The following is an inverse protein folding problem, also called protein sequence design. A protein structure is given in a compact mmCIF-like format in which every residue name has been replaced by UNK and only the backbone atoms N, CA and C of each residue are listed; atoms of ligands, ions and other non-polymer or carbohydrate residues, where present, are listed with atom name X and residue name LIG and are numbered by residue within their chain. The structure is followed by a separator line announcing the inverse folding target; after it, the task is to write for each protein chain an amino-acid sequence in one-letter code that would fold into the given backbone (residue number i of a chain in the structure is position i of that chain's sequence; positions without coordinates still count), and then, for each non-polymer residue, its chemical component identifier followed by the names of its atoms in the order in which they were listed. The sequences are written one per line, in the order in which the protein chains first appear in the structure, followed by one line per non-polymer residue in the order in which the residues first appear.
data_IF_415897750666
#
_entry.id   IF_415897750666
#
_cell.length_a   1.000
_cell.length_b   1.000
_cell.length_c   1.000
_cell.angle_alpha   90.00
_cell.angle_beta   90.00
_cell.angle_gamma   90.00
#
_symmetry.space_group_name_H-M   'P 1'
#
loop_
_entity.id
_entity.type
_entity.pdbx_description
1 polymer ?
#
# COMPACT_ATOMS: atom_id res chain seq x y z
N UNK A 1 6.66 5.79 -43.79
CA UNK A 1 7.40 5.67 -42.43
C UNK A 1 6.04 6.13 -41.28
N UNK A 2 5.39 5.61 -40.85
CA UNK A 2 4.23 6.16 -39.76
C UNK A 2 4.68 6.26 -38.51
N UNK A 3 4.67 7.58 -38.03
CA UNK A 3 5.20 7.90 -37.07
C UNK A 3 4.40 7.57 -35.70
N UNK A 4 4.36 6.80 -34.89
CA UNK A 4 3.55 6.17 -33.76
C UNK A 4 3.40 7.03 -32.72
N UNK A 5 2.91 8.43 -32.01
CA UNK A 5 2.03 8.30 -31.16
C UNK A 5 2.40 7.63 -30.24
N UNK A 6 3.22 7.28 -29.28
CA UNK A 6 3.33 7.11 -27.87
C UNK A 6 2.46 7.87 -27.36
N UNK A 7 0.92 7.05 -26.74
CA UNK A 7 0.19 8.74 -26.35
C UNK A 7 1.09 8.47 -24.87
N UNK A 8 1.32 9.57 -24.61
CA UNK A 8 2.10 10.19 -23.03
C UNK A 8 0.55 9.61 -22.04
N UNK A 9 1.41 8.25 -21.59
CA UNK A 9 0.64 8.13 -20.33
C UNK A 9 0.52 9.11 -19.48
N UNK A 10 -0.86 9.72 -19.06
CA UNK A 10 -0.57 10.52 -17.80
C UNK A 10 -0.07 10.12 -16.72
N UNK A 11 0.83 10.55 -16.43
CA UNK A 11 1.47 10.38 -15.23
C UNK A 11 0.64 10.69 -13.84
N UNK A 12 0.37 8.84 -13.50
CA UNK A 12 -0.61 9.41 -12.03
C UNK A 12 0.04 10.04 -11.84
N UNK A 13 -0.72 11.29 -10.62
CA UNK A 13 0.02 12.54 -10.27
C UNK A 13 1.38 11.32 -8.77
N UNK A 14 2.40 11.65 -9.05
CA UNK A 14 3.55 10.86 -8.25
C UNK A 14 3.21 11.70 -6.93
N UNK A 15 2.69 10.35 -6.00
CA UNK A 15 2.57 11.27 -5.09
C UNK A 15 3.84 11.34 -4.53
N UNK A 16 4.26 12.64 -3.91
CA UNK A 16 5.21 12.78 -3.25
C UNK A 16 5.30 13.21 -1.94
N UNK A 17 4.06 13.60 -1.48
CA UNK A 17 3.55 13.42 -0.15
C UNK A 17 2.42 12.63 0.52
N UNK A 18 2.58 12.02 1.62
CA UNK A 18 1.26 11.04 1.69
C UNK A 18 1.16 11.02 3.54
N UNK A 19 -0.27 11.27 3.40
CA UNK A 19 -0.31 10.53 4.89
C UNK A 19 -0.71 9.76 5.56
N UNK A 20 -0.75 9.54 7.13
CA UNK A 20 -0.54 8.36 7.79
C UNK A 20 -1.64 8.80 8.83
N UNK A 21 -2.48 7.90 9.40
CA UNK A 21 -3.17 8.12 10.34
C UNK A 21 -2.76 7.68 11.79
N UNK A 22 -2.03 9.28 12.90
CA UNK A 22 -2.05 9.24 13.44
C UNK A 22 -2.88 9.49 14.78
N UNK A 23 -2.31 9.61 15.87
CA UNK A 23 -3.22 10.73 16.91
C UNK A 23 -2.55 9.76 18.31
N UNK A 24 -2.22 8.15 18.40
CA UNK A 24 -1.96 7.29 19.02
C UNK A 24 -0.71 6.59 18.55
N UNK A 25 0.51 6.50 18.81
CA UNK A 25 1.40 5.93 18.09
C UNK A 25 1.28 4.32 18.00
N UNK A 26 1.56 3.77 16.75
CA UNK A 26 1.56 2.28 17.38
C UNK A 26 2.70 1.80 16.64
N UNK A 27 2.91 0.38 17.13
CA UNK A 27 3.92 -0.35 16.52
C UNK A 27 4.24 -0.49 15.58
N UNK A 28 3.27 -0.15 14.16
CA UNK A 28 3.32 0.32 12.65
C UNK A 28 4.25 1.41 12.50
N UNK A 29 3.68 2.41 13.15
CA UNK A 29 3.91 4.12 12.61
C UNK A 29 5.38 3.89 12.20
N UNK A 30 6.50 3.75 13.16
CA UNK A 30 7.90 3.39 12.95
C UNK A 30 8.42 2.59 11.55
N UNK A 31 7.40 1.46 11.12
CA UNK A 31 8.15 0.91 10.63
C UNK A 31 7.35 0.99 9.22
N UNK A 32 6.62 1.90 8.89
CA UNK A 32 5.92 2.50 8.07
C UNK A 32 6.78 3.53 7.40
N UNK A 33 7.58 4.76 8.41
CA UNK A 33 8.06 5.43 8.08
C UNK A 33 9.58 4.70 7.68
N UNK A 34 10.24 3.92 8.31
CA UNK A 34 11.47 2.93 8.10
C UNK A 34 11.21 2.98 5.94
N UNK A 35 10.17 2.39 6.23
CA UNK A 35 9.66 1.62 4.21
C UNK A 35 9.67 2.64 3.64
N UNK A 36 8.85 3.96 3.90
CA UNK A 36 8.34 4.67 2.76
C UNK A 36 8.90 6.00 2.79
N UNK A 37 9.95 6.39 3.94
CA UNK A 37 10.07 8.07 3.89
C UNK A 37 10.77 7.93 3.23
N UNK A 38 12.07 7.54 2.77
CA UNK A 38 12.43 7.70 1.36
C UNK A 38 12.00 7.89 0.31
N UNK A 39 10.59 7.47 -0.28
CA UNK A 39 10.17 8.15 -1.72
C UNK A 39 9.01 9.02 -0.87
N UNK A 40 8.58 9.09 0.13
CA UNK A 40 6.82 9.72 0.07
C UNK A 40 7.39 11.06 1.80
N UNK A 41 7.05 12.60 1.36
CA UNK A 41 6.76 13.04 2.90
C UNK A 41 5.94 12.57 3.41
N UNK A 42 6.16 11.46 4.30
CA UNK A 42 4.94 11.34 5.26
C UNK A 42 4.58 12.51 6.37
N UNK A 43 3.24 12.53 6.66
CA UNK A 43 2.61 13.38 7.76
C UNK A 43 1.51 12.61 8.34
N UNK A 44 2.02 12.53 9.83
CA UNK A 44 0.91 11.96 10.94
C UNK A 44 -0.08 13.06 11.08
N UNK A 45 -1.54 12.47 10.60
CA UNK A 45 -2.74 13.27 11.14
C UNK A 45 -3.22 12.54 12.35
N UNK A 46 -3.77 13.72 13.45
CA UNK A 46 -4.05 13.19 14.55
C UNK A 46 -5.57 13.54 14.14
N UNK A 47 -6.46 12.35 14.25
CA UNK A 47 -8.20 12.35 13.60
C UNK A 47 -8.71 12.99 14.99
N UNK A 48 -8.12 12.97 16.08
CA UNK A 48 -9.02 14.03 17.36
C UNK A 48 -8.48 15.85 16.95
N UNK A 49 -7.70 15.75 16.33
CA UNK A 49 -7.54 17.72 15.64
C UNK A 49 -7.52 17.62 14.01
N UNK A 50 -7.99 16.56 13.30
CA UNK A 50 -8.45 16.77 11.71
C UNK A 50 -8.60 15.72 11.07
N UNK A 51 -10.26 16.04 10.36
CA UNK A 51 -11.07 15.18 10.26
C UNK A 51 -10.05 13.96 9.05
N UNK A 52 -10.16 12.81 9.13
CA UNK A 52 -9.68 11.56 8.52
C UNK A 52 -10.19 11.04 8.02
N UNK A 53 -10.32 10.22 7.02
CA UNK A 53 -11.16 9.17 6.38
C UNK A 53 -10.30 8.67 5.65
N UNK A 54 -10.10 6.88 6.36
CA UNK A 54 -8.98 5.86 5.60
C UNK A 54 -9.78 5.75 4.45
N UNK A 55 -8.80 4.92 3.34
CA UNK A 55 -9.13 4.76 1.96
C UNK A 55 -9.95 3.44 2.26
N UNK A 56 -10.85 3.50 1.54
CA UNK A 56 -12.03 2.09 1.25
C UNK A 56 -11.70 0.90 0.02
N UNK A 57 -11.16 -0.32 0.19
CA UNK A 57 -11.15 -1.14 -0.21
C UNK A 57 -11.97 -1.53 -1.52
N UNK A 58 -12.08 -1.42 -3.19
CA UNK A 58 -13.26 -1.68 -3.72
C UNK A 58 -13.17 -3.16 -4.95
N UNK A 59 -11.62 -3.07 -4.92
CA UNK A 59 -11.22 -4.49 -5.86
C UNK A 59 -10.36 -4.92 -5.50
N UNK A 60 -9.81 -5.84 -5.55
CA UNK A 60 -8.34 -6.63 -5.51
C UNK A 60 -8.21 -8.41 -5.21
N UNK A 61 -7.06 -8.51 -5.52
CA UNK A 61 -7.35 -10.14 -5.46
C UNK A 61 -6.36 -10.45 -3.64
N UNK A 62 -6.71 -11.19 -2.73
CA UNK A 62 -5.57 -11.81 -2.04
C UNK A 62 -5.01 -12.94 -2.20
N UNK A 63 -3.72 -12.50 -1.69
CA UNK A 63 -2.79 -13.67 -2.08
C UNK A 63 -3.07 -14.39 -1.50
N UNK A 64 -2.90 -16.43 -1.78
CA UNK A 64 -3.27 -17.34 -1.81
C UNK A 64 -2.15 -18.31 -1.47
N UNK A 65 -1.83 -18.97 -0.25
CA UNK A 65 -0.48 -20.10 0.08
C UNK A 65 -0.36 -20.66 -0.91
N UNK A 66 1.15 -20.91 -1.71
CA UNK A 66 1.55 -21.87 -2.37
C UNK A 66 1.78 -23.12 -1.83
N UNK A 67 1.55 -24.20 -2.10
CA UNK A 67 2.05 -25.64 -1.62
C UNK A 67 3.42 -25.69 -1.88
N UNK A 68 4.11 -26.73 -1.03
CA UNK A 68 5.30 -27.03 -0.75
C UNK A 68 5.80 -28.24 -1.85
N UNK A 69 6.48 -28.45 -1.66
CA UNK A 69 7.38 -30.00 -2.49
C UNK A 69 6.44 -30.86 -2.17
N UNK A 70 5.96 -31.01 -0.60
CA UNK A 70 5.21 -32.69 -0.61
C UNK A 70 3.83 -32.25 -0.43
N UNK A 71 2.95 -30.73 -1.50
CA UNK A 71 1.83 -30.55 -1.21
C UNK A 71 0.94 -29.66 -0.47
N UNK A 72 1.49 -29.33 0.45
CA UNK A 72 1.00 -28.80 1.62
C UNK A 72 1.24 -27.20 1.43
N UNK A 73 -0.04 -26.77 1.84
CA UNK A 73 0.34 -24.99 1.91
C UNK A 73 1.39 -24.66 2.70
N UNK A 74 1.88 -23.51 1.79
CA UNK A 74 3.29 -22.95 2.93
C UNK A 74 2.67 -21.83 3.88
N UNK A 75 2.41 -22.03 5.39
CA UNK A 75 2.29 -21.17 6.30
C UNK A 75 3.47 -20.01 6.50
N UNK A 76 3.22 -19.18 7.06
CA UNK A 76 3.80 -17.63 7.33
C UNK A 76 3.19 -16.49 7.50
N UNK A 77 3.98 -15.44 7.00
CA UNK A 77 3.44 -13.59 7.67
C UNK A 77 4.19 -12.92 6.64
N UNK A 78 3.55 -11.78 6.05
CA UNK A 78 3.88 -10.96 5.43
C UNK A 78 3.34 -9.81 5.66
N UNK A 79 4.08 -8.94 6.19
CA UNK A 79 4.00 -7.49 6.56
C UNK A 79 4.52 -6.05 5.27
N UNK A 80 3.82 -6.04 4.73
CA UNK A 80 3.87 -4.59 3.68
C UNK A 80 3.20 -3.26 4.23
N UNK A 81 3.93 -2.37 3.69
CA UNK A 81 3.73 -0.68 3.82
C UNK A 81 3.34 -0.49 2.03
N UNK A 82 2.32 0.50 2.40
CA UNK A 82 1.73 0.57 0.63
C UNK A 82 1.62 2.70 0.95
N UNK A 83 1.25 2.81 -0.48
CA UNK A 83 0.37 4.55 -0.84
C UNK A 83 -0.70 4.00 -1.56
N UNK A 84 -2.27 3.96 -1.03
CA UNK A 84 -3.31 4.65 -1.95
C UNK A 84 -3.22 5.65 -2.34
N UNK A 85 -3.13 5.90 -3.50
CA UNK A 85 -3.51 7.44 -4.28
C UNK A 85 -4.52 7.73 -4.26
N UNK A 86 -4.76 9.19 -4.77
CA UNK A 86 -5.56 9.62 -5.10
C UNK A 86 -6.88 8.98 -5.75
N UNK A 87 -6.04 8.61 -6.90
CA UNK A 87 -6.51 7.46 -8.69
C UNK A 87 -6.94 6.40 -7.86
N UNK A 88 -6.81 5.58 -6.03
CA UNK A 88 -7.45 5.04 -5.99
C UNK A 88 -6.44 3.57 -6.07
N UNK A 89 -4.98 3.67 -6.55
CA UNK A 89 -4.42 2.35 -6.89
C UNK A 89 -3.46 2.66 -5.71
N UNK A 90 -2.83 1.37 -5.20
CA UNK A 90 -1.81 0.95 -4.19
C UNK A 90 -0.39 0.98 -4.97
N UNK A 91 0.46 2.22 -4.52
CA UNK A 91 1.68 2.29 -4.83
C UNK A 91 2.75 1.95 -3.82
N UNK A 92 4.17 1.83 -4.68
CA UNK A 92 5.05 1.18 -3.64
C UNK A 92 5.26 0.30 -2.77
N UNK A 93 4.88 -0.79 -2.83
CA UNK A 93 4.59 -1.76 -2.03
C UNK A 93 6.01 -2.15 -1.49
N UNK A 94 6.04 -2.59 0.02
CA UNK A 94 7.53 -2.49 -0.05
C UNK A 94 7.26 -3.29 1.38
N UNK A 95 8.07 -4.78 1.35
CA UNK A 95 8.07 -5.56 2.45
C UNK A 95 8.47 -4.77 3.64
N UNK A 96 7.84 -4.84 5.12
CA UNK A 96 8.43 -4.58 6.07
C UNK A 96 8.97 -5.64 7.09
N UNK A 97 8.35 -6.81 7.43
CA UNK A 97 8.11 -8.19 7.81
C UNK A 97 7.99 -9.61 6.89
N UNK A 98 8.32 -10.32 7.08
CA UNK A 98 8.14 -12.06 6.13
C UNK A 98 8.54 -12.77 6.99
N UNK A 99 7.64 -13.99 7.21
CA UNK A 99 8.64 -15.38 7.90
C UNK A 99 9.45 -16.42 6.30
N UNK A 100 8.63 -16.16 5.53
CA UNK A 100 9.10 -16.68 3.53
C UNK A 100 9.40 -15.84 2.49
N UNK A 101 10.42 -15.79 1.52
CA UNK A 101 10.36 -14.92 0.55
C UNK A 101 9.52 -15.47 -0.32
N UNK A 102 9.00 -16.38 -0.53
CA UNK A 102 8.01 -16.92 -1.73
C UNK A 102 6.59 -16.32 -1.44
N UNK A 103 5.97 -15.95 -0.03
CA UNK A 103 5.46 -15.27 0.65
C UNK A 103 5.41 -14.14 0.49
N UNK A 104 6.39 -13.61 0.20
CA UNK A 104 6.79 -11.85 -0.10
C UNK A 104 6.15 -11.64 -1.33
N UNK A 105 6.58 -12.61 -2.33
CA UNK A 105 6.48 -12.33 -3.90
C UNK A 105 4.77 -11.97 -3.96
N UNK A 106 4.13 -13.13 -3.40
CA UNK A 106 3.06 -12.96 -3.84
C UNK A 106 2.04 -12.39 -3.07
N UNK A 107 2.31 -11.66 -1.91
CA UNK A 107 2.12 -10.62 -1.60
C UNK A 107 1.78 -8.87 -2.44
N UNK A 108 3.49 -9.46 -2.76
CA UNK A 108 3.32 -7.81 -3.79
C UNK A 108 2.61 -7.86 -4.72
N UNK A 109 2.62 -9.18 -5.61
CA UNK A 109 1.99 -9.61 -6.61
C UNK A 109 0.72 -8.51 -6.23
N UNK A 110 -0.21 -9.36 -5.32
CA UNK A 110 -1.70 -8.75 -5.21
C UNK A 110 -1.87 -7.80 -4.96
N UNK A 111 -0.99 -6.48 -4.45
CA UNK A 111 -1.08 -5.35 -4.55
C UNK A 111 -1.23 -4.68 -5.58
N UNK A 112 -0.80 -5.38 -7.00
CA UNK A 112 -1.04 -5.17 -8.20
C UNK A 112 -2.59 -4.72 -9.05
N UNK A 113 -3.18 -5.59 -7.79
CA UNK A 113 -4.81 -6.02 -8.45
C UNK A 113 -5.51 -4.58 -7.52
N UNK A 114 -5.25 -4.54 -6.83
CA UNK A 114 -6.28 -3.13 -5.63
C UNK A 114 -6.32 -1.95 -5.74
N UNK A 115 -7.65 -1.73 -5.99
CA UNK A 115 -8.68 -0.70 -6.21
C UNK A 115 -8.90 -0.01 -4.85
N UNK A 116 -9.05 1.06 -4.76
CA UNK A 116 -9.58 1.94 -3.60
C UNK A 116 -10.52 2.74 -3.81
N UNK A 117 -11.43 3.46 -3.18
CA UNK A 117 -11.57 4.72 -3.17
C UNK A 117 -10.86 5.31 -2.00
N UNK A 118 -10.60 6.69 -2.76
CA UNK A 118 -9.29 7.56 -2.14
C UNK A 118 -9.52 8.29 -0.33
N UNK A 119 -8.66 8.09 0.33
CA UNK A 119 -8.56 8.47 1.56
C UNK A 119 -8.92 9.66 1.46
N UNK A 120 -9.37 10.55 2.61
CA UNK A 120 -9.53 12.29 2.64
C UNK A 120 -8.98 12.47 3.78
N UNK A 121 -8.21 13.88 3.71
CA UNK A 121 -7.90 14.86 5.19
C UNK A 121 -8.45 16.29 4.79
N UNK A 122 -9.60 16.26 5.73
CA UNK A 122 -9.96 17.83 5.49
C UNK A 122 -11.15 17.72 4.39
N UNK A 123 -11.18 16.75 4.25
CA UNK A 123 -12.50 16.39 2.90
C UNK A 123 -11.48 16.50 1.56
N UNK A 124 -10.52 16.46 1.56
CA UNK A 124 -9.25 16.47 0.64
C UNK A 124 -9.22 15.60 0.09
N UNK A 125 -9.23 14.70 -0.96
CA UNK A 125 -8.46 13.30 -1.79
C UNK A 125 -7.08 13.30 -1.27
N UNK A 126 -6.41 12.67 -0.70
CA UNK A 126 -4.89 12.80 -0.59
C UNK A 126 -4.23 11.27 -0.24
N UNK A 127 -2.96 11.04 -0.79
CA UNK A 127 -2.31 10.33 -0.92
C UNK A 127 -2.34 9.49 0.76
N UNK A 128 -2.70 7.96 0.88
CA UNK A 128 -2.58 7.38 2.74
C UNK A 128 -1.81 6.53 2.49
N UNK A 129 -0.79 6.17 3.05
CA UNK A 129 0.47 5.04 3.73
C UNK A 129 -0.81 4.43 4.59
N UNK A 130 -0.84 3.28 4.22
CA UNK A 130 -1.08 2.15 4.36
C UNK A 130 -0.48 0.70 4.80
N UNK A 131 -0.59 -0.28 5.85
CA UNK A 131 -0.36 -1.62 5.65
C UNK A 131 -1.22 -2.32 6.25
N UNK A 132 -0.65 -3.76 5.21
CA UNK A 132 -1.38 -4.80 5.42
C UNK A 132 -0.60 -6.16 6.07
N UNK A 133 -1.11 -6.52 6.90
CA UNK A 133 0.05 -8.19 7.21
C UNK A 133 -1.25 -9.20 6.42
N UNK A 134 -0.71 -10.21 6.10
CA UNK A 134 -1.36 -11.54 5.31
C UNK A 134 -0.63 -12.31 6.64
N UNK A 135 -1.62 -13.48 6.85
CA UNK A 135 -1.10 -14.63 7.81
C UNK A 135 -1.49 -15.91 6.17
N UNK A 136 -0.90 -16.98 5.94
CA UNK A 136 -0.96 -17.63 5.29
C UNK A 136 -1.02 -19.04 5.68
#
# INVERSE_FOLDING_TARGET
MLLALIPLSASAAQCTKAFMRGGEVTKFDPLAHKALDARYRITDVDPGKRPFVSPKPIAGEMPSAPNSSDGQPIHGYVLLAYVVTTSGYAESPTIVEASNARLSTLALAATETWRFQPGKVDGAEVCIVAMQEFEF
#
